data_IF_840354674783
#
_entry.id   IF_840354674783
#
_cell.length_a   1.000
_cell.length_b   1.000
_cell.length_c   1.000
_cell.angle_alpha   90.00
_cell.angle_beta   90.00
_cell.angle_gamma   90.00
#
_symmetry.space_group_name_H-M   'P 1'
#
loop_
_entity.id
_entity.type
_entity.pdbx_description
1 polymer ?
#
# COMPACT_ATOMS: atom_id res chain seq x y z
N UNK A 1 16.88 3.12 -10.35
CA UNK A 1 15.59 3.64 -10.33
C UNK A 1 15.62 3.99 -8.96
N UNK A 2 14.83 5.01 -8.49
CA UNK A 2 14.56 5.41 -7.09
C UNK A 2 13.08 5.32 -7.14
N UNK A 3 12.65 4.52 -5.63
CA UNK A 3 11.41 4.30 -5.15
C UNK A 3 10.66 4.50 -4.04
N UNK A 4 9.73 5.38 -3.55
CA UNK A 4 9.67 5.95 -3.04
C UNK A 4 8.00 5.16 -1.98
N UNK A 5 8.23 4.76 -0.99
CA UNK A 5 7.18 3.49 -0.70
C UNK A 5 6.55 4.50 0.78
N UNK A 6 4.92 4.39 0.41
CA UNK A 6 4.63 4.99 1.75
C UNK A 6 3.45 4.01 2.46
N UNK A 7 3.88 3.94 3.58
CA UNK A 7 2.33 3.17 4.22
C UNK A 7 1.88 3.62 5.31
N UNK A 8 0.60 3.67 5.79
CA UNK A 8 0.35 3.51 7.35
C UNK A 8 -0.12 2.00 7.45
N UNK A 9 -0.26 1.75 9.01
CA UNK A 9 -0.52 0.54 9.39
C UNK A 9 -0.80 1.02 11.20
N UNK A 10 -1.89 0.02 11.41
CA UNK A 10 -2.11 0.42 12.93
C UNK A 10 -1.60 -0.65 13.74
N UNK A 11 -1.24 -2.18 12.97
CA UNK A 11 -1.05 -2.95 13.73
C UNK A 11 0.30 -3.79 12.91
N UNK A 12 0.86 -2.91 12.09
CA UNK A 12 1.87 -3.48 10.94
C UNK A 12 1.62 -4.68 10.21
N UNK A 13 0.24 -4.69 9.37
CA UNK A 13 0.29 -5.57 8.08
C UNK A 13 0.42 -4.75 6.63
N UNK A 14 0.09 -3.51 6.82
CA UNK A 14 0.85 -2.49 5.58
C UNK A 14 2.10 -2.19 5.45
N UNK A 15 2.51 -2.00 6.98
CA UNK A 15 4.20 -2.23 6.86
C UNK A 15 4.79 -3.32 6.48
N UNK A 16 4.20 -4.55 6.78
CA UNK A 16 5.02 -5.84 6.24
C UNK A 16 5.12 -5.97 4.84
N UNK A 17 4.04 -5.65 4.73
CA UNK A 17 3.75 -5.81 3.40
C UNK A 17 4.89 -5.25 2.49
N UNK A 18 4.44 -3.63 2.94
CA UNK A 18 5.42 -2.52 1.65
C UNK A 18 7.03 -2.51 1.98
N UNK A 19 7.68 -2.92 3.40
CA UNK A 19 8.54 -3.44 3.37
C UNK A 19 9.20 -4.68 2.73
N UNK A 20 8.40 -5.79 2.44
CA UNK A 20 8.60 -7.03 1.80
C UNK A 20 8.67 -6.43 0.13
N UNK A 21 8.03 -5.38 -0.58
CA UNK A 21 8.15 -4.78 -1.52
C UNK A 21 9.77 -4.17 -1.32
N UNK A 22 9.92 -3.27 -0.25
CA UNK A 22 11.09 -2.51 -0.57
C UNK A 22 12.53 -3.62 -0.48
N UNK A 23 12.26 -4.84 0.33
CA UNK A 23 13.49 -5.89 0.05
C UNK A 23 13.71 -6.37 -1.21
N UNK A 24 12.80 -6.47 -2.23
CA UNK A 24 12.70 -7.08 -3.50
C UNK A 24 13.26 -6.39 -4.27
N UNK A 25 12.67 -5.15 -3.90
CA UNK A 25 13.32 -3.84 -5.23
C UNK A 25 14.52 -3.68 -4.91
N UNK A 26 15.11 -3.57 -3.81
CA UNK A 26 16.68 -3.56 -3.12
C UNK A 26 16.96 -4.36 -3.95
N UNK A 27 17.22 -5.65 -3.76
CA UNK A 27 17.62 -7.29 -4.54
C UNK A 27 17.43 -6.94 -5.89
N UNK A 28 17.12 -6.08 -6.57
CA UNK A 28 16.93 -5.58 -7.99
C UNK A 28 17.89 -4.85 -8.43
N UNK A 29 18.48 -4.13 -7.62
CA UNK A 29 19.25 -2.68 -7.28
C UNK A 29 18.47 -1.68 -7.21
N UNK A 30 17.46 -1.80 -7.24
CA UNK A 30 16.34 -0.23 -6.83
C UNK A 30 17.18 0.80 -5.66
N UNK A 31 16.86 1.82 -5.27
CA UNK A 31 16.88 2.85 -4.01
C UNK A 31 15.81 2.63 -3.80
N UNK A 32 14.90 2.02 -2.92
CA UNK A 32 13.96 1.78 -2.19
C UNK A 32 13.69 2.52 -0.56
N UNK A 33 12.86 3.32 -0.72
CA UNK A 33 13.21 4.10 0.92
C UNK A 33 11.50 3.67 1.33
N UNK A 34 11.36 3.51 2.68
CA UNK A 34 10.25 2.93 3.22
C UNK A 34 9.39 4.16 4.65
N UNK A 35 8.60 4.61 4.02
CA UNK A 35 8.32 6.06 5.09
C UNK A 35 6.79 6.37 5.88
N UNK A 36 6.50 5.86 6.96
CA UNK A 36 4.95 6.13 7.52
C UNK A 36 4.69 7.11 6.84
N UNK A 37 3.22 7.19 6.86
CA UNK A 37 2.47 8.68 6.56
C UNK A 37 1.86 9.23 7.28
N UNK A 38 2.63 10.61 8.19
CA UNK A 38 2.44 11.42 8.71
C UNK A 38 2.09 12.88 8.07
N UNK A 39 0.91 13.64 8.67
CA UNK A 39 0.68 14.99 8.10
C UNK A 39 1.63 15.57 7.51
N UNK A 40 2.98 15.37 7.85
CA UNK A 40 4.33 15.95 7.19
C UNK A 40 5.21 15.03 6.36
N UNK A 41 4.91 13.99 6.17
CA UNK A 41 5.75 13.43 4.76
C UNK A 41 5.10 13.75 3.95
N UNK A 42 6.55 13.85 2.98
CA UNK A 42 6.09 14.37 1.21
C UNK A 42 7.03 13.14 0.34
N UNK A 43 6.29 12.93 -0.99
CA UNK A 43 6.60 12.23 -1.67
C UNK A 43 8.47 12.85 -2.59
N UNK A 44 9.36 11.90 -1.99
CA UNK A 44 10.65 12.12 -2.72
C UNK A 44 10.78 12.15 -4.05
N UNK A 45 10.88 13.81 -4.68
CA UNK A 45 10.75 14.58 -5.85
C UNK A 45 11.91 13.72 -7.08
N UNK A 46 12.56 12.86 -6.39
CA UNK A 46 13.49 12.16 -7.51
C UNK A 46 12.72 10.75 -7.83
N UNK A 47 11.93 10.33 -7.05
CA UNK A 47 11.14 9.21 -7.02
C UNK A 47 10.62 8.85 -8.25
N UNK A 48 10.80 7.95 -9.00
CA UNK A 48 10.32 7.33 -10.55
C UNK A 48 8.99 6.47 -10.35
N UNK A 49 9.56 5.67 -9.38
CA UNK A 49 8.15 4.81 -8.40
C UNK A 49 7.85 5.11 -7.36
N UNK A 50 6.00 5.15 -6.90
CA UNK A 50 5.93 5.86 -5.54
C UNK A 50 4.91 3.79 -5.19
N UNK A 51 4.95 3.77 -4.08
CA UNK A 51 4.04 2.62 -3.90
C UNK A 51 3.33 3.16 -2.77
N UNK A 52 2.39 2.82 -2.64
CA UNK A 52 1.53 2.98 -1.37
C UNK A 52 0.90 1.26 -0.58
N UNK A 53 0.40 1.63 0.24
CA UNK A 53 -0.34 0.64 1.04
C UNK A 53 -0.89 1.27 2.32
N UNK A 54 -2.28 0.98 2.52
CA UNK A 54 -3.16 1.23 3.37
C UNK A 54 -3.81 0.14 3.92
N UNK A 55 -4.28 -0.42 5.20
CA UNK A 55 -5.41 -0.88 5.66
C UNK A 55 -7.15 -0.27 5.27
N UNK A 56 -7.41 -1.52 5.09
CA UNK A 56 -9.33 -0.93 4.87
C UNK A 56 -9.93 -0.61 5.87
N UNK A 57 -10.65 0.65 6.20
CA UNK A 57 -11.54 0.81 7.55
C UNK A 57 -12.47 1.59 6.75
N UNK A 58 -13.53 0.90 7.75
CA UNK A 58 -15.00 1.17 7.63
C UNK A 58 -15.34 1.15 5.99
N UNK A 59 -14.48 0.02 5.30
CA UNK A 59 -14.92 0.30 3.69
C UNK A 59 -14.63 1.58 3.06
N UNK A 60 -13.27 2.22 3.03
CA UNK A 60 -12.59 3.20 2.72
C UNK A 60 -11.14 3.09 3.37
N UNK A 61 -10.13 4.11 2.80
CA UNK A 61 -9.37 4.16 3.36
C UNK A 61 -8.93 5.27 5.00
N UNK A 62 -8.11 5.14 5.81
CA UNK A 62 -8.08 5.96 6.81
C UNK A 62 -8.03 7.31 6.51
N UNK A 63 -8.71 8.33 7.70
CA UNK A 63 -8.68 9.25 7.49
C UNK A 63 -7.30 9.85 7.01
N UNK A 64 -6.54 9.16 8.27
CA UNK A 64 -4.84 10.22 7.83
C UNK A 64 -4.53 9.56 6.54
N UNK A 65 -4.63 8.52 5.79
CA UNK A 65 -4.39 8.62 4.89
C UNK A 65 -4.88 8.77 3.33
N UNK A 66 -6.40 9.46 3.46
CA UNK A 66 -7.01 10.61 3.07
C UNK A 66 -6.53 11.95 2.71
N UNK A 67 -6.60 12.50 4.22
CA UNK A 67 -5.87 13.96 4.12
C UNK A 67 -4.39 13.73 3.40
N UNK A 68 -3.73 12.48 3.87
CA UNK A 68 -2.63 12.54 3.23
C UNK A 68 -2.23 12.39 1.80
N UNK A 69 -3.20 12.15 0.98
CA UNK A 69 -3.29 11.78 -0.54
C UNK A 69 -3.84 13.32 -1.14
N UNK A 70 -4.66 13.94 -0.29
CA UNK A 70 -5.22 15.14 -0.26
C UNK A 70 -4.40 16.15 -0.57
N UNK A 71 -3.26 16.29 0.29
CA UNK A 71 -2.24 16.96 0.25
C UNK A 71 -0.83 17.11 -0.67
N UNK A 72 -1.13 16.15 -0.81
CA UNK A 72 0.15 16.01 -2.41
C UNK A 72 0.17 16.82 -2.97
N UNK A 73 1.57 17.40 -3.04
CA UNK A 73 0.96 18.08 -4.98
C UNK A 73 1.45 17.25 -5.76
N UNK A 74 0.81 18.05 -6.49
CA UNK A 74 0.58 17.74 -8.19
C UNK A 74 2.09 17.02 -8.86
N UNK A 75 2.45 16.25 -9.06
CA UNK A 75 3.21 16.04 -10.02
C UNK A 75 3.37 16.74 -11.21
N UNK A 76 4.70 17.48 -11.73
CA UNK A 76 4.69 18.03 -13.49
C UNK A 76 4.90 17.08 -14.11
N UNK A 77 5.66 16.04 -13.96
CA UNK A 77 5.56 14.85 -14.83
C UNK A 77 5.00 13.09 -14.26
N UNK A 78 4.21 12.44 -14.48
CA UNK A 78 3.34 11.69 -14.66
C UNK A 78 4.20 10.54 -14.06
N UNK A 79 4.16 10.41 -12.93
CA UNK A 79 5.23 9.52 -12.14
C UNK A 79 4.10 8.12 -11.97
N UNK A 80 4.53 7.05 -12.13
CA UNK A 80 4.25 5.72 -11.80
C UNK A 80 4.09 5.13 -10.80
N UNK A 81 2.54 4.74 -10.24
CA UNK A 81 2.63 4.15 -8.88
C UNK A 81 1.69 3.06 -9.14
N UNK A 82 1.85 2.18 -7.99
CA UNK A 82 1.16 0.91 -7.41
C UNK A 82 0.25 1.46 -6.00
N UNK A 83 -0.49 0.79 -5.99
CA UNK A 83 -1.39 1.00 -4.60
C UNK A 83 -1.92 -0.22 -3.72
N UNK A 84 -1.56 -1.23 -2.57
CA UNK A 84 -2.11 -1.74 -2.18
C UNK A 84 -2.80 -1.49 -1.01
N UNK A 85 -4.10 -2.66 -0.75
CA UNK A 85 -4.83 -2.12 0.39
C UNK A 85 -5.08 -3.42 1.43
N UNK A 86 -4.41 -3.32 1.87
CA UNK A 86 -4.98 -4.47 3.42
C UNK A 86 -6.33 -5.00 3.67
N UNK A 87 -6.49 -6.26 3.60
CA UNK A 87 -8.04 -6.18 4.13
C UNK A 87 -7.84 -7.45 4.75
N UNK A 88 -8.99 -7.85 5.45
CA UNK A 88 -9.38 -8.80 6.71
C UNK A 88 -9.98 -10.08 5.39
N UNK A 89 -10.19 -9.59 4.35
CA UNK A 89 -10.54 -10.86 3.10
C UNK A 89 -10.09 -10.19 2.13
N UNK A 90 -10.03 -11.07 0.82
CA UNK A 90 -9.20 -10.69 -0.21
C UNK A 90 -10.55 -9.44 -0.91
N UNK A 91 -11.94 -10.28 -1.15
CA UNK A 91 -12.84 -8.64 -1.62
C UNK A 91 -13.39 -7.72 -0.62
N UNK A 92 -13.06 -7.22 0.22
CA UNK A 92 -13.14 -6.73 1.52
C UNK A 92 -12.44 -5.04 1.38
N UNK A 93 -12.22 -4.57 0.25
CA UNK A 93 -11.88 -3.49 0.06
C UNK A 93 -12.39 -2.27 0.21
N UNK A 94 -13.97 -2.87 0.10
CA UNK A 94 -15.03 -1.34 0.00
C UNK A 94 -14.69 -0.43 -1.05
N UNK A 95 -14.54 0.68 -1.29
CA UNK A 95 -14.33 1.86 -2.41
C UNK A 95 -12.63 2.25 -1.82
N UNK A 96 -12.01 1.46 -1.26
CA UNK A 96 -10.34 2.14 -1.08
C UNK A 96 -9.56 2.08 -1.97
N UNK A 97 -9.49 1.44 -2.98
CA UNK A 97 -9.00 1.24 -4.04
C UNK A 97 -9.88 2.20 -4.88
N UNK A 98 -10.81 2.80 -5.32
CA UNK A 98 -11.38 3.26 -6.18
C UNK A 98 -10.83 4.98 -5.96
N UNK A 99 -11.35 5.06 -4.12
CA UNK A 99 -11.04 6.43 -4.16
C UNK A 99 -9.46 7.05 -3.77
N UNK A 100 -9.33 5.76 -3.65
CA UNK A 100 -7.59 6.37 -3.56
C UNK A 100 -6.89 6.59 -5.32
N UNK A 101 -7.12 5.64 -5.85
CA UNK A 101 -6.64 5.93 -7.55
C UNK A 101 -7.11 6.96 -8.17
N UNK A 102 -8.37 7.21 -7.69
CA UNK A 102 -8.86 8.66 -8.11
C UNK A 102 -8.42 9.81 -7.51
N UNK A 103 -7.96 9.59 -6.33
CA UNK A 103 -7.31 10.82 -5.61
C UNK A 103 -5.82 11.20 -6.35
N UNK A 104 -5.22 9.87 -6.73
CA UNK A 104 -3.41 9.61 -6.45
C UNK A 104 -3.74 10.21 -8.38
N UNK A 105 -4.48 9.42 -9.01
CA UNK A 105 -4.78 10.39 -11.16
C UNK A 105 -4.61 11.65 -11.18
N UNK A 106 -5.53 12.38 -10.12
CA UNK A 106 -5.95 13.42 -9.66
C UNK A 106 -4.27 14.71 -9.45
N UNK A 107 -3.55 13.84 -9.16
CA UNK A 107 -2.37 14.32 -8.15
C UNK A 107 -1.27 14.07 -9.37
N UNK A 108 -1.63 13.48 -10.62
CA UNK A 108 -0.39 13.17 -11.68
C UNK A 108 -0.05 12.01 -11.56
N UNK A 109 -0.30 10.95 -10.61
CA UNK A 109 -0.12 9.58 -10.54
C UNK A 109 -0.58 8.54 -11.73
N UNK A 110 0.39 7.97 -11.99
CA UNK A 110 -0.37 6.99 -13.19
C UNK A 110 -0.44 5.70 -12.49
N UNK A 111 -1.65 5.14 -11.99
CA UNK A 111 -1.35 4.17 -11.04
C UNK A 111 -1.20 2.92 -12.04
N UNK A 112 -0.66 2.48 -11.82
CA UNK A 112 -0.33 0.99 -13.34
C UNK A 112 -0.35 -0.32 -12.60
N UNK A 113 -0.37 -0.20 -11.36
CA UNK A 113 -1.35 -1.50 -10.26
C UNK A 113 -1.96 -1.29 -9.29
N UNK A 114 -2.72 -1.95 -9.12
CA UNK A 114 -3.76 -2.03 -7.42
C UNK A 114 -4.36 -2.89 -6.93
N UNK A 115 -4.23 -3.63 -5.99
CA UNK A 115 -4.79 -4.97 -5.53
C UNK A 115 -4.75 -4.74 -3.71
N UNK A 116 -5.77 -5.85 -3.30
CA UNK A 116 -6.35 -6.33 -1.98
C UNK A 116 -5.23 -7.24 -1.57
N UNK A 117 -4.73 -7.18 -0.36
CA UNK A 117 -3.45 -8.10 -0.20
C UNK A 117 -4.98 -8.43 1.29
N UNK A 118 -4.87 -9.52 1.45
CA UNK A 118 -5.41 -10.64 2.24
C UNK A 118 -4.42 -10.56 3.50
N UNK A 119 -4.82 -10.06 4.80
CA UNK A 119 -3.73 -9.93 5.72
C UNK A 119 -4.71 -10.50 7.29
N UNK A 120 -4.51 -10.98 8.11
CA UNK A 120 -5.15 -11.47 8.92
C UNK A 120 -5.99 -9.91 9.75
N UNK A 121 -7.21 -10.05 10.32
CA UNK A 121 -7.87 -8.81 10.60
C UNK A 121 -8.30 -8.56 12.07
N UNK A 122 -7.79 -7.28 12.37
CA UNK A 122 -7.66 -6.60 13.24
C UNK A 122 -8.99 -6.61 14.13
N UNK A 123 -10.47 -7.16 13.49
CA UNK A 123 -11.73 -6.68 13.85
C UNK A 123 -12.07 -7.77 14.70
N UNK A 124 -11.88 -7.51 16.14
CA UNK A 124 -12.03 -8.82 16.75
C UNK A 124 -13.25 -8.43 17.62
N UNK A 125 -14.19 -7.10 17.12
CA UNK A 125 -15.60 -7.37 17.79
C UNK A 125 -16.67 -7.88 17.41
N UNK A 126 -16.77 -8.60 16.43
CA UNK A 126 -17.25 -9.18 15.58
C UNK A 126 -17.33 -10.54 15.45
N UNK A 127 -15.99 -11.16 15.15
CA UNK A 127 -15.57 -12.17 14.74
C UNK A 127 -14.07 -12.58 15.47
N UNK A 128 -14.14 -13.94 15.87
CA UNK A 128 -13.08 -14.51 16.30
C UNK A 128 -11.46 -14.00 15.38
N UNK A 129 -10.30 -13.48 16.19
CA UNK A 129 -9.44 -13.57 15.91
C UNK A 129 -8.55 -15.44 14.81
N UNK A 130 -8.23 -15.46 13.83
CA UNK A 130 -7.26 -16.36 13.26
C UNK A 130 -6.83 -17.13 14.63
N UNK A 131 -6.45 -18.44 14.43
CA UNK A 131 -5.08 -18.74 14.66
C UNK A 131 -4.15 -18.04 14.49
N UNK A 132 -3.19 -18.49 15.61
CA UNK A 132 -1.65 -18.39 15.16
C UNK A 132 -1.19 -19.21 13.36
N UNK A 133 -1.69 -20.20 14.12
CA UNK A 133 -1.46 -21.11 12.50
C UNK A 133 -1.90 -20.37 11.14
N UNK A 134 -3.49 -19.90 11.27
CA UNK A 134 -3.86 -19.25 9.92
C UNK A 134 -3.66 -18.41 9.47
N UNK A 135 -3.05 -17.44 10.91
CA UNK A 135 -2.66 -15.97 10.61
C UNK A 135 -1.42 -15.68 10.23
N UNK A 136 -0.53 -16.91 10.22
CA UNK A 136 0.94 -16.95 9.88
C UNK A 136 0.72 -17.24 8.33
N UNK A 137 -0.23 -18.38 8.02
CA UNK A 137 -0.88 -19.02 6.45
C UNK A 137 -1.03 -17.59 5.46
N UNK A 138 -2.04 -16.74 6.22
CA UNK A 138 -2.48 -15.70 5.50
C UNK A 138 -1.38 -14.74 5.43
N UNK A 139 -0.73 -14.40 6.67
CA UNK A 139 0.66 -13.58 6.53
C UNK A 139 1.75 -14.52 5.19
N UNK A 140 1.99 -15.42 5.40
CA UNK A 140 2.86 -15.77 4.24
C UNK A 140 2.27 -15.47 2.56
N UNK A 141 0.86 -15.92 2.69
CA UNK A 141 0.29 -15.26 1.63
C UNK A 141 0.37 -14.20 1.00
N UNK A 142 0.11 -12.96 1.69
CA UNK A 142 0.25 -11.53 1.86
C UNK A 142 1.56 -11.64 0.87
N UNK A 143 3.10 -11.98 1.74
CA UNK A 143 3.96 -11.76 1.26
C UNK A 143 4.70 -12.01 -0.17
N UNK A 144 4.04 -13.50 -0.53
CA UNK A 144 4.45 -14.02 -1.57
C UNK A 144 3.11 -12.79 -2.59
N UNK A 145 2.47 -12.55 -2.25
CA UNK A 145 1.36 -11.42 -3.00
C UNK A 145 2.88 -10.42 -3.19
N UNK A 146 2.88 -10.03 -2.17
CA UNK A 146 3.91 -8.37 -1.93
C UNK A 146 5.13 -8.94 -3.44
N UNK A 147 5.76 -9.49 -2.89
CA UNK A 147 7.64 -10.10 -3.94
C UNK A 147 6.72 -10.27 -5.49
N UNK A 148 5.31 -10.35 -5.63
CA UNK A 148 5.52 -10.34 -7.55
C UNK A 148 4.92 -8.69 -7.98
N UNK A 149 5.21 -8.01 -7.09
CA UNK A 149 5.22 -6.34 -7.47
C UNK A 149 6.27 -6.28 -8.00
N UNK A 150 6.23 -5.54 -9.24
CA UNK A 150 7.35 -5.12 -9.79
C UNK A 150 6.93 -3.47 -10.54
N UNK A 151 7.83 -2.77 -10.59
CA UNK A 151 7.74 -1.64 -11.28
C UNK A 151 7.55 -1.77 -13.21
N UNK A 152 7.58 -2.76 -13.82
CA UNK A 152 7.97 -3.41 -15.17
C UNK A 152 6.59 -3.74 -14.99
N UNK A 153 5.77 -4.63 -14.36
CA UNK A 153 4.36 -5.37 -14.78
C UNK A 153 3.19 -4.25 -14.76
N UNK A 154 2.64 -4.29 -16.18
CA UNK A 154 1.31 -3.79 -16.56
C UNK A 154 0.22 -4.60 -16.87
N UNK A 155 -0.38 -4.68 -16.22
CA UNK A 155 -1.93 -4.88 -16.39
C UNK A 155 -2.61 -5.11 -17.51
#
# INVERSE_FOLDING_TARGET
>A
MNVDLKYFSGTGNSYKILDTCKYVFTQKGYKAELTSVTAESDINEKANFVGFCFPVYAFGIPRICKKYLLKLPKCKNRVKAFLLITAGASDESGFAIQESTKILRKKGFDVVYSSVIHMPSNWIVSMNPPSKEEAQLIINNGIKAAKRISPERRE
#
